data_IF_153202862285
#
_entry.id   IF_153202862285
#
_cell.length_a   1.000
_cell.length_b   1.000
_cell.length_c   1.000
_cell.angle_alpha   90.00
_cell.angle_beta   90.00
_cell.angle_gamma   90.00
#
_symmetry.space_group_name_H-M   'P 1'
#
loop_
_entity.id
_entity.type
_entity.pdbx_description
1 polymer ?
#
# COMPACT_ATOMS: atom_id res chain seq x y z
N UNK A 1 17.43 36.40 26.37
CA UNK A 1 16.61 35.24 25.98
C UNK A 1 16.36 34.90 27.73
N UNK A 2 15.66 34.53 27.78
CA UNK A 2 15.28 34.01 29.23
C UNK A 2 15.92 32.70 29.74
N UNK A 3 15.94 32.32 31.03
CA UNK A 3 16.15 31.01 31.65
C UNK A 3 14.97 30.09 31.25
N UNK A 4 13.87 30.40 31.03
CA UNK A 4 13.05 29.63 30.47
C UNK A 4 12.75 29.61 29.06
N UNK A 5 13.10 30.37 28.45
CA UNK A 5 13.36 30.17 26.78
C UNK A 5 14.73 28.86 26.57
N UNK A 6 15.65 29.32 27.81
CA UNK A 6 16.37 28.16 27.66
C UNK A 6 16.05 26.64 27.98
N UNK A 7 15.47 26.47 28.91
CA UNK A 7 14.78 24.82 29.38
C UNK A 7 13.93 24.56 28.40
N UNK A 8 12.71 25.76 28.20
CA UNK A 8 12.06 24.90 26.99
C UNK A 8 12.89 24.48 25.08
N UNK A 9 13.88 25.15 25.08
CA UNK A 9 14.74 24.65 24.14
C UNK A 9 15.53 23.65 23.98
N UNK A 10 15.68 22.92 25.36
CA UNK A 10 16.68 21.85 25.48
C UNK A 10 15.55 20.91 25.49
N UNK A 11 14.18 20.90 26.35
CA UNK A 11 13.42 19.74 26.50
C UNK A 11 12.74 20.00 24.76
N UNK A 12 12.18 20.74 24.06
CA UNK A 12 12.05 20.75 22.95
C UNK A 12 12.90 19.64 21.99
N UNK A 13 14.75 19.84 22.35
CA UNK A 13 15.17 19.42 21.65
C UNK A 13 15.61 17.66 22.09
N UNK A 14 15.60 17.75 23.30
CA UNK A 14 15.24 16.09 23.75
C UNK A 14 14.35 15.41 23.23
N UNK A 15 13.28 16.29 22.98
CA UNK A 15 12.24 15.14 22.74
C UNK A 15 12.45 15.05 21.00
N UNK A 16 12.47 16.14 20.43
CA UNK A 16 12.91 15.99 19.22
C UNK A 16 14.07 14.52 18.73
N UNK A 17 14.87 14.63 18.78
CA UNK A 17 15.82 13.59 19.74
C UNK A 17 15.54 12.18 19.40
N UNK A 18 14.64 11.86 20.67
CA UNK A 18 13.65 11.21 21.21
C UNK A 18 13.17 10.26 20.10
N UNK A 19 12.28 11.26 19.40
CA UNK A 19 10.86 10.95 18.48
C UNK A 19 11.99 10.29 17.20
N UNK A 20 12.98 10.91 16.37
CA UNK A 20 13.69 10.70 15.27
C UNK A 20 14.39 9.37 15.79
N UNK A 21 15.02 8.94 16.66
CA UNK A 21 16.76 8.65 17.66
C UNK A 21 15.90 6.59 17.93
N UNK A 22 14.90 6.79 18.34
CA UNK A 22 14.22 5.84 19.65
C UNK A 22 12.73 5.36 19.12
N UNK A 23 11.99 6.14 19.04
CA UNK A 23 10.80 6.39 18.89
C UNK A 23 10.48 5.02 17.61
N UNK A 24 11.07 4.89 16.45
CA UNK A 24 10.55 3.91 15.04
C UNK A 24 11.03 2.65 15.99
N UNK A 25 12.32 2.70 16.47
CA UNK A 25 12.94 1.43 17.01
C UNK A 25 11.70 0.73 17.92
N UNK A 26 10.98 1.82 18.98
CA UNK A 26 10.19 1.01 19.94
C UNK A 26 8.89 0.81 19.16
N UNK A 27 8.37 1.20 18.00
CA UNK A 27 7.06 1.14 17.37
C UNK A 27 7.34 -0.39 17.07
N UNK A 28 8.96 -0.41 16.40
CA UNK A 28 9.10 -1.52 15.32
C UNK A 28 8.87 -2.90 16.55
N UNK A 29 9.27 -2.71 17.51
CA UNK A 29 9.19 -3.32 18.81
C UNK A 29 7.59 -3.94 19.21
N UNK A 30 6.90 -2.86 18.92
CA UNK A 30 5.49 -2.83 19.75
C UNK A 30 4.74 -3.89 18.61
N UNK A 31 5.11 -3.37 17.20
CA UNK A 31 4.29 -4.51 16.77
C UNK A 31 4.94 -5.63 16.18
N UNK A 32 6.80 -5.63 16.27
CA UNK A 32 6.96 -7.03 16.36
C UNK A 32 5.64 -8.10 17.73
N UNK A 33 5.97 -6.97 18.26
CA UNK A 33 5.29 -7.84 19.80
C UNK A 33 3.61 -8.06 19.10
N UNK A 34 3.21 -7.27 19.07
CA UNK A 34 1.59 -7.64 18.74
C UNK A 34 1.17 -8.74 17.89
N UNK A 35 2.39 -9.19 17.16
CA UNK A 35 2.45 -10.32 15.91
C UNK A 35 2.59 -11.15 16.74
N UNK A 36 3.15 -11.81 17.74
CA UNK A 36 3.34 -13.04 18.16
C UNK A 36 2.48 -13.79 18.52
N UNK A 37 1.25 -13.76 18.98
CA UNK A 37 0.41 -14.54 18.50
C UNK A 37 0.25 -15.11 16.98
N UNK A 38 -0.12 -14.08 16.42
CA UNK A 38 -0.72 -14.14 14.70
C UNK A 38 0.19 -15.11 13.95
N UNK A 39 1.66 -15.38 14.67
CA UNK A 39 2.72 -15.97 14.14
C UNK A 39 2.13 -17.46 14.07
N UNK A 40 1.93 -17.81 15.33
CA UNK A 40 1.62 -19.22 15.50
C UNK A 40 -0.02 -19.84 14.48
N UNK A 41 -0.49 -18.86 14.65
CA UNK A 41 -2.04 -18.98 14.14
C UNK A 41 -1.80 -19.53 12.26
N UNK A 42 -1.11 -18.54 11.93
CA UNK A 42 -0.87 -18.07 10.36
C UNK A 42 -0.03 -19.92 9.94
N UNK A 43 0.75 -20.00 10.67
CA UNK A 43 1.68 -21.49 10.44
C UNK A 43 0.80 -22.38 10.52
N UNK A 44 0.22 -22.71 11.54
CA UNK A 44 -0.92 -23.40 11.84
C UNK A 44 -2.27 -23.76 10.57
N UNK A 45 -2.68 -22.49 10.37
CA UNK A 45 -3.24 -22.71 9.07
C UNK A 45 -2.86 -22.79 7.74
N UNK A 46 -1.55 -22.73 7.40
CA UNK A 46 -0.61 -22.97 6.44
C UNK A 46 -1.45 -21.36 5.51
N UNK A 47 -1.32 -20.15 6.42
CA UNK A 47 -1.46 -19.06 6.10
C UNK A 47 -0.31 -17.83 5.44
N UNK A 48 0.62 -18.66 5.37
CA UNK A 48 1.95 -17.87 4.77
C UNK A 48 2.17 -17.15 3.52
N UNK A 49 1.55 -17.68 2.70
CA UNK A 49 1.36 -16.80 1.43
C UNK A 49 0.56 -16.14 0.76
N UNK A 50 0.67 -15.07 0.90
CA UNK A 50 -0.08 -13.91 0.29
C UNK A 50 0.07 -13.37 -1.17
N UNK A 51 -0.73 -13.33 -2.63
CA UNK A 51 -0.54 -12.87 -3.34
C UNK A 51 -1.08 -11.39 -3.49
N UNK A 52 -0.43 -10.65 -3.35
CA UNK A 52 -0.75 -8.99 -2.43
C UNK A 52 -1.15 -8.13 -4.30
N UNK A 53 -2.26 -7.46 -4.24
CA UNK A 53 -2.37 -6.75 -5.30
C UNK A 53 -1.71 -5.46 -5.06
N UNK A 54 -2.05 -4.29 -6.28
CA UNK A 54 -1.49 -3.27 -6.45
C UNK A 54 -1.83 -2.46 -5.79
N UNK A 55 -3.19 -2.33 -5.40
CA UNK A 55 -4.17 -1.36 -4.27
C UNK A 55 -3.77 -1.49 -3.49
N UNK A 56 -3.36 -2.88 -2.66
CA UNK A 56 -2.41 -2.61 -1.31
C UNK A 56 -1.34 -2.07 -1.21
N UNK A 57 -0.56 -2.56 -2.18
CA UNK A 57 0.78 -1.67 -2.00
C UNK A 57 0.78 -0.27 -2.33
N UNK A 58 -0.35 0.30 -2.81
CA UNK A 58 -0.68 1.85 -2.84
C UNK A 58 -1.05 2.55 -1.86
N UNK A 59 -2.04 1.46 -0.97
CA UNK A 59 -1.98 2.21 0.14
C UNK A 59 -1.47 1.52 1.42
N UNK A 60 -0.09 0.83 1.46
CA UNK A 60 0.91 0.94 2.24
C UNK A 60 1.64 2.07 2.41
N UNK A 61 1.59 2.98 1.44
CA UNK A 61 2.10 4.66 1.53
C UNK A 61 1.50 5.24 2.24
N UNK A 62 1.24 5.13 3.61
CA UNK A 62 0.97 6.32 4.71
C UNK A 62 0.90 7.50 5.10
N UNK A 63 2.36 8.00 4.44
CA UNK A 63 2.85 9.15 4.22
C UNK A 63 3.12 9.58 3.27
N UNK A 64 2.77 11.13 3.17
CA UNK A 64 3.23 11.83 1.88
C UNK A 64 4.08 12.90 2.42
N UNK A 65 4.39 13.82 1.33
CA UNK A 65 5.20 15.15 1.24
C UNK A 65 4.48 15.93 1.18
N UNK A 66 4.16 16.83 2.39
CA UNK A 66 3.05 18.10 2.24
C UNK A 66 4.08 19.64 2.18
N UNK A 67 2.88 20.58 1.78
CA UNK A 67 3.52 21.57 2.27
C UNK A 67 2.99 22.40 3.25
N UNK A 68 3.55 22.74 3.54
CA UNK A 68 3.34 23.76 5.17
C UNK A 68 3.40 25.55 5.02
N UNK A 69 2.33 25.70 4.49
CA UNK A 69 2.40 27.51 4.57
C UNK A 69 2.52 27.93 5.98
N UNK A 70 3.96 29.16 5.62
CA UNK A 70 4.10 30.01 6.99
C UNK A 70 3.55 31.31 6.51
N UNK A 71 2.75 31.42 5.47
CA UNK A 71 1.95 32.66 5.60
C UNK A 71 2.43 33.55 4.36
N UNK A 72 1.98 34.91 3.80
CA UNK A 72 2.94 35.61 2.65
C UNK A 72 3.68 36.45 3.13
N UNK A 73 4.94 36.27 2.68
CA UNK A 73 5.88 37.61 3.30
C UNK A 73 6.70 38.40 1.89
N UNK A 74 6.80 39.88 2.45
CA UNK A 74 7.43 40.42 0.98
C UNK A 74 9.26 40.28 0.94
N UNK A 75 8.88 39.78 -0.41
CA UNK A 75 10.55 39.45 -0.81
C UNK A 75 11.11 40.91 -1.92
N UNK A 76 11.80 41.27 -0.72
CA UNK A 76 12.57 42.68 -1.08
C UNK A 76 11.68 43.65 -0.62
N UNK A 77 10.46 43.87 0.40
CA UNK A 77 9.72 44.97 0.46
C UNK A 77 8.84 45.10 -0.49
N UNK A 78 8.80 44.23 -1.21
CA UNK A 78 7.57 44.90 -2.90
C UNK A 78 7.20 43.44 -2.92
N UNK A 79 7.46 42.35 -3.49
CA UNK A 79 6.44 41.22 -3.76
C UNK A 79 6.51 40.22 -3.19
N UNK A 80 4.54 39.54 -3.03
CA UNK A 80 4.56 39.14 -2.32
C UNK A 80 4.47 37.69 -2.51
N UNK A 81 5.49 36.66 -1.16
CA UNK A 81 5.80 35.25 -1.63
C UNK A 81 5.00 34.56 -1.07
N UNK A 82 4.10 33.41 -0.93
CA UNK A 82 3.99 32.54 -0.38
C UNK A 82 5.31 31.72 0.23
N UNK A 83 5.48 31.96 1.51
CA UNK A 83 6.58 30.97 2.15
C UNK A 83 5.92 29.54 2.94
N UNK A 84 6.66 28.69 3.07
CA UNK A 84 6.55 27.54 4.05
C UNK A 84 7.93 26.33 3.79
N UNK A 85 7.40 25.44 3.44
CA UNK A 85 8.12 24.01 3.88
C UNK A 85 7.51 22.76 3.55
N UNK A 86 8.30 21.72 2.92
CA UNK A 86 7.87 20.97 2.94
C UNK A 86 7.86 19.86 4.27
N UNK A 87 6.75 18.98 4.41
CA UNK A 87 6.72 18.09 5.45
C UNK A 87 6.18 16.94 5.01
N UNK A 88 6.56 15.52 6.05
CA UNK A 88 5.97 14.36 6.19
C UNK A 88 4.53 14.40 6.91
N UNK A 89 3.42 14.29 6.22
CA UNK A 89 2.22 14.21 6.57
C UNK A 89 1.54 13.09 6.58
N UNK A 90 0.84 12.28 7.53
CA UNK A 90 -0.15 11.24 7.19
C UNK A 90 -0.84 10.98 6.38
N UNK A 91 -1.20 10.20 5.50
CA UNK A 91 -2.31 10.34 4.46
C UNK A 91 -3.62 10.48 5.05
N UNK A 92 -3.88 9.72 5.91
CA UNK A 92 -5.64 9.39 6.30
C UNK A 92 -5.96 9.45 8.03
N UNK A 93 -6.36 10.33 8.44
CA UNK A 93 -6.90 10.73 10.24
C UNK A 93 -6.86 9.68 11.11
N UNK A 94 -6.72 10.07 12.28
CA UNK A 94 -6.98 8.69 13.08
C UNK A 94 -8.41 8.54 13.44
N UNK A 95 -9.57 9.38 12.94
CA UNK A 95 -10.71 8.63 13.24
C UNK A 95 -11.39 8.37 11.99
N UNK A 96 -10.84 8.35 11.04
CA UNK A 96 -11.06 7.74 9.50
C UNK A 96 -11.58 6.26 9.76
N UNK A 97 -12.97 6.18 9.57
CA UNK A 97 -13.64 4.72 9.38
C UNK A 97 -14.04 4.18 8.12
N UNK A 98 -13.42 4.85 7.09
CA UNK A 98 -13.36 4.21 6.25
C UNK A 98 -13.00 2.74 5.92
N UNK A 99 -13.77 2.06 4.78
CA UNK A 99 -12.85 0.49 4.92
C UNK A 99 -11.80 0.54 4.15
N UNK A 100 -11.06 1.54 3.33
CA UNK A 100 -9.06 1.60 3.51
C UNK A 100 -8.65 2.25 4.50
N UNK A 101 -8.83 3.36 5.26
CA UNK A 101 -8.44 3.59 6.49
C UNK A 101 -8.86 2.47 7.15
N UNK A 102 -9.42 1.64 7.95
CA UNK A 102 -9.99 0.70 8.56
C UNK A 102 -8.52 -0.59 8.13
N UNK A 103 -8.72 -0.63 6.99
CA UNK A 103 -7.22 -2.15 6.43
C UNK A 103 -6.13 -1.56 6.64
N UNK A 104 -6.14 -0.14 6.07
CA UNK A 104 -4.44 0.21 6.10
C UNK A 104 -4.03 0.22 7.43
N UNK A 105 -4.92 0.07 8.50
CA UNK A 105 -4.15 -0.59 10.28
C UNK A 105 -3.80 -1.42 10.66
N UNK A 106 -4.09 -2.68 9.32
CA UNK A 106 -3.66 -4.25 9.48
C UNK A 106 -2.54 -4.30 8.63
N UNK A 107 -2.07 -3.08 7.65
CA UNK A 107 -0.88 -3.54 7.24
C UNK A 107 1.16 -3.61 7.40
N UNK A 108 0.66 -2.47 8.54
CA UNK A 108 1.93 -2.40 9.77
C UNK A 108 2.20 -4.26 10.37
N UNK A 109 1.15 -4.73 10.92
CA UNK A 109 1.30 -6.24 11.29
C UNK A 109 1.95 -6.83 10.17
N UNK A 110 1.09 -7.13 8.82
CA UNK A 110 1.26 -7.85 7.88
C UNK A 110 2.99 -7.47 7.52
N UNK A 111 3.10 -6.31 7.64
CA UNK A 111 4.82 -5.63 7.11
C UNK A 111 5.72 -6.22 7.98
N UNK A 112 4.96 -6.29 9.41
CA UNK A 112 6.31 -6.82 10.39
C UNK A 112 6.37 -8.61 10.05
N UNK A 113 5.10 -9.17 10.22
CA UNK A 113 5.19 -10.62 9.79
C UNK A 113 6.00 -10.85 8.38
N UNK A 114 6.13 -9.92 7.14
CA UNK A 114 6.69 -10.39 5.96
C UNK A 114 8.06 -10.36 6.24
N UNK A 115 8.65 -8.82 7.06
CA UNK A 115 9.94 -8.79 7.23
C UNK A 115 10.63 -9.69 8.39
N UNK A 116 10.15 -10.36 9.15
CA UNK A 116 10.29 -11.59 10.07
C UNK A 116 10.41 -12.90 9.30
N UNK A 117 9.80 -13.19 7.67
CA UNK A 117 9.84 -14.70 7.24
C UNK A 117 8.50 -15.19 7.56
N UNK A 118 7.97 -14.79 8.48
CA UNK A 118 6.36 -15.61 8.77
C UNK A 118 5.34 -15.16 7.56
N UNK A 119 5.59 -14.47 7.21
CA UNK A 119 4.50 -14.29 5.25
C UNK A 119 5.50 -14.24 4.38
N UNK A 120 5.44 -14.71 3.43
CA UNK A 120 5.79 -14.38 2.09
C UNK A 120 5.15 -13.33 1.03
N UNK A 121 5.15 -12.34 0.76
CA UNK A 121 4.22 -11.57 0.17
C UNK A 121 5.17 -11.90 -1.23
N UNK A 122 3.74 -12.28 -2.29
CA UNK A 122 4.25 -12.36 -3.60
C UNK A 122 3.33 -10.91 -4.55
N UNK A 123 3.97 -10.70 -5.83
CA UNK A 123 3.14 -10.48 -7.01
C UNK A 123 3.22 -11.20 -8.34
N UNK A 124 2.25 -11.19 -8.96
CA UNK A 124 2.53 -11.71 -10.17
C UNK A 124 2.62 -10.88 -11.52
N UNK A 125 3.13 -11.42 -12.50
CA UNK A 125 3.74 -11.03 -13.69
C UNK A 125 2.96 -9.83 -14.16
N UNK A 126 1.35 -9.74 -14.28
CA UNK A 126 0.37 -9.13 -14.63
C UNK A 126 -0.31 -8.10 -13.58
N UNK A 127 0.32 -8.25 -12.26
CA UNK A 127 0.24 -7.25 -11.37
C UNK A 127 1.38 -6.04 -12.10
N UNK A 128 2.48 -6.71 -12.31
CA UNK A 128 4.08 -6.32 -12.41
C UNK A 128 3.58 -5.23 -13.66
N UNK A 129 3.32 -5.78 -14.77
CA UNK A 129 2.64 -4.84 -16.16
C UNK A 129 2.09 -3.65 -15.74
N UNK A 130 0.97 -4.04 -14.26
CA UNK A 130 -0.23 -2.69 -14.38
C UNK A 130 0.91 -1.85 -13.25
N UNK A 131 1.88 -2.32 -12.81
CA UNK A 131 2.32 -1.07 -12.24
C UNK A 131 3.30 -0.86 -13.22
N UNK A 132 3.99 -1.40 -14.02
CA UNK A 132 4.50 -0.49 -15.45
C UNK A 132 4.03 0.35 -16.22
N UNK A 133 2.61 0.25 -16.46
CA UNK A 133 1.90 0.91 -16.80
C UNK A 133 1.15 2.39 -16.10
N UNK A 134 2.13 2.60 -14.85
CA UNK A 134 1.29 3.49 -13.85
C UNK A 134 2.76 4.36 -13.26
N UNK A 135 2.37 5.69 -13.12
CA UNK A 135 3.74 5.99 -12.49
C UNK A 135 3.97 5.37 -11.58
N UNK A 136 5.42 5.23 -11.39
CA UNK A 136 5.96 4.56 -9.76
C UNK A 136 5.87 5.02 -8.55
N UNK A 137 5.78 6.91 -8.41
CA UNK A 137 5.11 7.13 -6.90
C UNK A 137 3.62 6.87 -6.86
N UNK A 138 3.14 6.16 -7.12
CA UNK A 138 1.80 5.51 -6.65
C UNK A 138 1.81 4.13 -5.72
N UNK A 139 3.14 3.64 -6.18
CA UNK A 139 3.39 2.41 -4.95
C UNK A 139 4.59 2.94 -4.08
N UNK A 140 5.26 3.80 -4.35
CA UNK A 140 6.72 4.09 -3.68
C UNK A 140 6.48 5.57 -2.79
N UNK A 141 5.19 6.53 -3.30
CA UNK A 141 5.16 7.46 -2.81
C UNK A 141 6.03 8.28 -4.43
N UNK A 142 5.28 10.04 -4.12
CA UNK A 142 5.92 10.91 -5.04
C UNK A 142 7.14 11.40 -4.91
N UNK A 143 6.67 11.98 -3.56
CA UNK A 143 7.50 12.95 -2.51
C UNK A 143 8.57 12.55 -1.82
N UNK A 144 9.18 13.04 -1.73
CA UNK A 144 11.49 13.20 -0.91
C UNK A 144 10.90 12.35 0.39
N UNK A 145 9.67 12.97 0.79
CA UNK A 145 9.49 12.62 2.38
C UNK A 145 8.27 11.73 2.52
N UNK A 146 7.86 11.15 1.64
CA UNK A 146 7.11 10.01 1.75
C UNK A 146 7.47 8.94 2.35
N UNK A 147 6.81 7.89 2.73
CA UNK A 147 6.93 6.81 3.32
C UNK A 147 6.09 5.67 3.66
N UNK A 148 6.06 4.69 2.95
CA UNK A 148 5.40 3.32 2.77
C UNK A 148 5.46 2.26 3.95
N UNK A 149 5.01 1.33 4.42
CA UNK A 149 4.68 0.34 5.66
C UNK A 149 5.81 -1.01 4.96
N UNK A 150 5.48 -0.91 3.27
CA UNK A 150 6.26 -2.06 2.18
C UNK A 150 7.54 -2.01 2.01
N UNK A 151 7.96 -0.47 2.45
CA UNK A 151 9.97 0.11 1.90
C UNK A 151 10.73 -1.10 2.41
N UNK A 152 10.45 -1.95 3.32
CA UNK A 152 11.59 -3.05 3.61
C UNK A 152 11.03 -4.49 3.26
N UNK A 153 10.08 -4.62 2.78
CA UNK A 153 9.30 -5.36 2.94
C UNK A 153 9.62 -6.17 1.22
N UNK A 154 10.51 -7.51 0.97
CA UNK A 154 10.24 -8.10 -0.35
C UNK A 154 9.38 -8.75 -0.74
N UNK A 155 8.88 -7.75 -1.90
CA UNK A 155 7.63 -8.81 -2.30
C UNK A 155 8.04 -9.33 -3.77
N UNK A 156 8.06 -10.91 -3.23
CA UNK A 156 8.15 -11.95 -4.55
C UNK A 156 7.82 -11.72 -5.84
N UNK A 157 8.51 -12.14 -7.00
CA UNK A 157 7.66 -12.80 -8.35
C UNK A 157 7.16 -14.25 -8.19
N UNK A 158 5.66 -14.08 -8.40
CA UNK A 158 5.85 -15.73 -8.58
C UNK A 158 6.10 -15.94 -10.33
N UNK A 159 6.46 -17.14 -10.53
CA UNK A 159 7.16 -17.48 -12.10
C UNK A 159 5.69 -17.85 -12.69
N UNK A 160 5.97 -17.03 -14.14
CA UNK A 160 4.53 -16.89 -15.00
C UNK A 160 5.20 -17.59 -16.36
N UNK A 161 5.49 -18.88 -16.88
CA UNK A 161 5.88 -19.73 -17.82
C UNK A 161 5.38 -19.10 -18.69
N UNK A 162 3.87 -19.02 -19.07
CA UNK A 162 3.32 -18.48 -20.38
C UNK A 162 3.02 -16.94 -20.02
N UNK A 163 4.00 -16.15 -19.54
CA UNK A 163 3.69 -14.37 -19.48
C UNK A 163 4.71 -14.16 -20.30
N UNK A 164 4.54 -13.31 -21.36
CA UNK A 164 5.62 -12.62 -22.53
C UNK A 164 5.48 -11.13 -22.66
N UNK A 165 6.49 -10.34 -22.39
CA UNK A 165 6.20 -8.79 -22.68
C UNK A 165 7.14 -8.67 -24.25
N UNK A 166 6.45 -7.95 -24.94
CA UNK A 166 6.74 -7.05 -25.84
C UNK A 166 7.27 -5.33 -25.80
N UNK A 167 8.61 -4.80 -25.17
CA UNK A 167 8.78 -4.11 -25.08
C UNK A 167 9.20 -3.51 -26.36
N UNK A 168 8.52 -1.89 -26.87
CA UNK A 168 9.49 -1.57 -28.17
C UNK A 168 9.00 0.05 -28.01
N UNK A 169 9.65 0.94 -28.97
CA UNK A 169 9.13 1.99 -29.33
C UNK A 169 7.24 1.95 -30.26
N UNK A 170 6.93 2.79 -29.65
CA UNK A 170 5.91 3.19 -29.95
C UNK A 170 5.18 3.55 -31.57
N UNK A 171 6.47 4.61 -31.99
CA UNK A 171 6.65 4.87 -33.65
C UNK A 171 6.84 3.24 -34.61
N UNK A 172 7.69 2.19 -34.29
CA UNK A 172 7.76 0.69 -35.02
C UNK A 172 6.37 -0.32 -34.64
N UNK A 173 5.24 0.51 -34.30
CA UNK A 173 3.67 0.01 -33.86
C UNK A 173 3.97 -1.35 -33.23
N UNK A 174 4.83 -1.01 -32.57
CA UNK A 174 4.74 -2.03 -31.09
C UNK A 174 2.97 -1.81 -30.19
N UNK A 175 2.23 -2.73 -29.81
CA UNK A 175 1.37 -2.89 -29.12
C UNK A 175 1.50 -2.18 -27.47
N UNK A 176 0.58 -1.17 -27.29
CA UNK A 176 0.64 -0.95 -25.40
C UNK A 176 0.45 -2.22 -24.82
N UNK A 177 0.85 -1.59 -23.51
CA UNK A 177 1.31 -2.69 -22.31
C UNK A 177 -0.44 -3.50 -22.14
N UNK A 178 -1.43 -2.32 -21.94
CA UNK A 178 -2.79 -2.70 -22.31
C UNK A 178 -3.43 -3.95 -23.05
N UNK A 179 -2.86 -3.45 -24.37
CA UNK A 179 -3.80 -3.77 -25.27
C UNK A 179 -2.43 -5.51 -25.36
N UNK A 180 -1.31 -5.46 -24.89
CA UNK A 180 -0.43 -6.87 -25.11
C UNK A 180 -1.48 -7.74 -23.89
N UNK A 181 -1.89 -7.14 -22.86
CA UNK A 181 -2.35 -7.44 -21.54
C UNK A 181 -3.69 -8.03 -21.93
N UNK A 182 -4.80 -7.26 -22.73
CA UNK A 182 -5.99 -7.85 -23.00
C UNK A 182 -6.05 -9.26 -24.30
N UNK A 183 -5.12 -8.85 -24.99
CA UNK A 183 -4.41 -10.24 -26.02
C UNK A 183 -4.05 -11.60 -25.15
N UNK A 184 -3.24 -11.13 -23.87
CA UNK A 184 -2.46 -12.57 -22.83
C UNK A 184 -4.06 -12.97 -22.84
N UNK A 185 -4.90 -12.31 -22.04
CA UNK A 185 -5.62 -12.66 -20.88
C UNK A 185 -6.69 -13.35 -22.02
N UNK A 186 -7.14 -12.77 -23.12
CA UNK A 186 -7.93 -13.74 -24.40
C UNK A 186 -7.29 -14.62 -24.83
N UNK A 187 -6.10 -15.07 -24.87
CA UNK A 187 -5.00 -16.50 -25.03
C UNK A 187 -5.31 -17.68 -24.03
N UNK A 188 -5.77 -17.32 -22.96
CA UNK A 188 -5.13 -18.27 -21.39
C UNK A 188 -6.41 -19.04 -22.00
N UNK A 189 -6.11 -20.23 -21.82
CA UNK A 189 -6.97 -21.45 -21.71
C UNK A 189 -7.61 -22.00 -20.58
N UNK A 190 -6.98 -21.46 -19.49
CA UNK A 190 -7.39 -21.71 -18.13
C UNK A 190 -8.85 -22.08 -17.92
N UNK A 191 -8.93 -23.19 -17.49
CA UNK A 191 -10.46 -23.49 -17.09
C UNK A 191 -10.97 -22.72 -15.94
N UNK A 192 -10.21 -22.48 -15.01
CA UNK A 192 -11.13 -22.38 -13.72
C UNK A 192 -10.57 -20.51 -14.00
N UNK A 193 -10.04 -19.93 -14.80
CA UNK A 193 -10.12 -18.58 -15.22
C UNK A 193 -11.24 -18.30 -16.23
N UNK A 194 -11.68 -19.12 -16.96
CA UNK A 194 -12.78 -19.17 -17.37
C UNK A 194 -14.22 -19.31 -16.62
N UNK A 195 -14.34 -19.99 -15.86
CA UNK A 195 -15.07 -20.55 -14.99
C UNK A 195 -15.51 -19.21 -14.16
N UNK A 196 -14.37 -18.23 -13.95
CA UNK A 196 -14.59 -17.38 -13.15
C UNK A 196 -14.72 -15.81 -13.38
N UNK A 197 -14.26 -15.82 -14.77
CA UNK A 197 -15.06 -14.64 -15.95
C UNK A 197 -16.47 -15.06 -15.71
N UNK A 198 -16.76 -16.20 -16.05
CA UNK A 198 -18.27 -16.36 -16.01
C UNK A 198 -18.91 -16.08 -15.08
N UNK A 199 -18.97 -16.35 -14.11
CA UNK A 199 -19.60 -16.38 -12.36
C UNK A 199 -19.12 -14.21 -12.50
N UNK A 200 -17.85 -13.75 -12.36
CA UNK A 200 -18.11 -12.22 -11.83
C UNK A 200 -18.18 -11.18 -13.33
N UNK A 201 -17.93 -11.82 -14.60
CA UNK A 201 -18.38 -11.16 -15.24
C UNK A 201 -17.02 -10.16 -15.70
N UNK A 202 -17.74 -10.36 -17.39
CA UNK A 202 -16.33 -10.20 -18.25
C UNK A 202 -15.56 -8.85 -18.11
N UNK A 203 -15.85 -7.90 -16.98
CA UNK A 203 -15.27 -6.67 -16.78
C UNK A 203 -14.46 -6.71 -15.94
N UNK A 204 -14.74 -7.96 -14.96
CA UNK A 204 -13.64 -8.55 -14.03
C UNK A 204 -12.88 -9.47 -14.37
N UNK A 205 -12.40 -9.65 -15.81
CA UNK A 205 -11.44 -10.50 -16.24
C UNK A 205 -10.13 -10.50 -15.54
N UNK A 206 -9.57 -8.84 -15.19
CA UNK A 206 -8.02 -8.88 -14.77
C UNK A 206 -8.01 -9.73 -12.80
N UNK A 207 -9.21 -9.11 -12.93
CA UNK A 207 -9.30 -9.63 -11.44
C UNK A 207 -9.61 -10.98 -11.08
N UNK A 208 -10.21 -11.77 -12.08
CA UNK A 208 -10.22 -13.27 -11.96
C UNK A 208 -9.29 -14.01 -12.50
N UNK A 209 -8.26 -13.48 -13.29
CA UNK A 209 -6.90 -13.95 -13.48
C UNK A 209 -5.88 -14.06 -11.95
N UNK A 210 -5.87 -12.81 -11.64
CA UNK A 210 -5.34 -12.94 -10.09
C UNK A 210 -6.10 -13.81 -9.13
N UNK A 211 -7.12 -13.80 -8.66
CA UNK A 211 -7.71 -14.95 -8.17
C UNK A 211 -7.33 -16.43 -8.49
N UNK A 212 -7.07 -16.50 -10.19
CA UNK A 212 -6.69 -17.66 -10.31
C UNK A 212 -5.05 -18.52 -10.37
N UNK A 213 -4.42 -17.01 -10.58
CA UNK A 213 -3.25 -16.92 -10.16
C UNK A 213 -2.71 -17.59 -8.74
N UNK A 214 -3.48 -16.72 -7.22
CA UNK A 214 -3.46 -17.29 -6.28
C UNK A 214 -3.57 -18.61 -6.38
N UNK A 215 -4.61 -19.17 -6.64
CA UNK A 215 -5.39 -20.70 -6.50
C UNK A 215 -3.83 -21.69 -6.81
N UNK A 216 -3.76 -21.53 -8.25
CA UNK A 216 -2.43 -21.95 -8.77
C UNK A 216 -0.92 -22.33 -7.96
N UNK A 217 -0.62 -21.00 -7.14
CA UNK A 217 0.33 -21.22 -6.57
C UNK A 217 0.24 -21.18 -5.10
N UNK A 218 -0.76 -22.07 -4.86
CA UNK A 218 -1.03 -22.03 -3.55
C UNK A 218 -0.84 -21.39 -2.66
N UNK A 219 -1.57 -19.74 -3.07
CA UNK A 219 -1.72 -18.82 -1.68
C UNK A 219 -2.47 -19.11 -0.86
N UNK A 220 -2.32 -18.78 0.18
CA UNK A 220 -3.70 -18.76 0.91
C UNK A 220 -4.74 -17.61 0.38
N UNK A 221 -4.38 -15.98 0.21
CA UNK A 221 -5.46 -15.34 0.09
C UNK A 221 -4.58 -14.72 -1.49
N UNK A 222 -5.49 -13.84 -2.35
CA UNK A 222 -5.37 -12.60 -3.02
C UNK A 222 -5.59 -11.42 -1.87
N UNK A 223 -4.72 -10.62 -1.24
CA UNK A 223 -4.72 -9.85 -0.82
C UNK A 223 -5.40 -8.52 -1.70
N UNK A 224 -6.18 -7.84 -1.33
CA UNK A 224 -6.60 -6.81 -2.23
C UNK A 224 -7.96 -6.00 -1.27
N UNK A 225 -7.56 -4.19 -2.18
CA UNK A 225 -7.79 -3.16 -1.18
C UNK A 225 -9.56 -3.01 -1.98
N UNK A 226 -9.93 -3.90 -3.41
CA UNK A 226 -10.68 -3.50 -3.74
C UNK A 226 -12.08 -4.05 -3.28
N UNK A 227 -12.67 -3.64 -2.06
CA UNK A 227 -13.53 -3.92 -1.58
C UNK A 227 -14.93 -4.36 -2.28
N UNK A 228 -15.27 -3.24 -4.14
CA UNK A 228 -16.34 -4.37 -4.81
C UNK A 228 -16.42 -5.70 -5.04
N UNK A 229 -14.91 -6.01 -5.25
CA UNK A 229 -14.34 -7.40 -5.90
C UNK A 229 -14.66 -7.91 -4.54
N UNK A 230 -14.02 -7.78 -2.89
CA UNK A 230 -14.48 -8.63 -2.12
C UNK A 230 -15.94 -9.37 -2.17
N UNK A 231 -16.45 -7.90 -1.89
CA UNK A 231 -18.28 -8.08 -1.77
C UNK A 231 -18.89 -8.91 -2.90
N UNK A 232 -18.22 -8.80 -4.24
CA UNK A 232 -18.87 -9.42 -5.31
C UNK A 232 -18.16 -11.33 -5.26
N UNK A 233 -16.90 -11.42 -4.80
CA UNK A 233 -16.87 -12.63 -4.87
C UNK A 233 -17.78 -13.25 -3.72
N UNK A 234 -17.49 -12.45 -2.22
CA UNK A 234 -18.62 -13.05 -0.93
C UNK A 234 -19.63 -13.66 -1.58
N UNK A 235 -20.62 -12.28 -2.32
CA UNK A 235 -21.97 -12.82 -2.90
C UNK A 235 -22.09 -13.78 -4.00
N UNK A 236 -21.29 -14.60 -4.11
CA UNK A 236 -20.79 -15.40 -5.07
C UNK A 236 -20.49 -16.91 -4.29
N UNK A 237 -20.01 -16.91 -3.23
CA UNK A 237 -20.24 -17.83 -2.44
C UNK A 237 -20.32 -19.36 -2.21
N UNK A 238 -22.05 -19.13 -2.88
CA UNK A 238 -22.26 -20.33 -3.28
C UNK A 238 -22.28 -20.82 -4.74
N UNK A 239 -21.98 -20.40 -5.64
CA UNK A 239 -21.10 -21.08 -6.26
C UNK A 239 -20.04 -21.69 -6.88
N UNK A 240 -20.57 -23.17 -7.26
CA UNK A 240 -19.26 -24.13 -7.71
C UNK A 240 -18.07 -23.55 -7.68
N UNK A 241 -18.08 -22.67 -7.99
CA UNK A 241 -16.91 -22.49 -9.12
C UNK A 241 -15.95 -21.38 -8.01
N UNK A 242 -16.79 -20.65 -7.06
CA UNK A 242 -15.96 -19.71 -5.90
C UNK A 242 -16.16 -20.44 -4.88
N UNK A 243 -17.35 -21.31 -4.23
CA UNK A 243 -16.84 -22.58 -3.12
C UNK A 243 -15.81 -23.24 -3.27
N UNK A 244 -15.31 -23.55 -4.69
CA UNK A 244 -14.07 -24.52 -4.70
C UNK A 244 -12.74 -23.94 -4.59
N UNK A 245 -12.87 -22.71 -4.65
CA UNK A 245 -11.22 -21.76 -4.45
C UNK A 245 -10.87 -22.20 -3.02
N UNK A 246 -9.39 -22.57 -2.84
CA UNK A 246 -8.64 -22.47 -1.88
C UNK A 246 -7.98 -21.26 -1.21
N UNK A 247 -7.57 -20.61 -2.41
CA UNK A 247 -7.37 -19.11 -2.34
C UNK A 247 -8.68 -18.27 -1.92
N UNK A 248 -8.52 -17.22 -1.07
CA UNK A 248 -9.39 -16.44 -0.27
C UNK A 248 -9.12 -15.18 -1.29
N UNK A 249 -10.25 -14.37 -1.32
CA UNK A 249 -9.92 -13.15 -1.65
C UNK A 249 -10.53 -12.22 -0.44
N UNK A 250 -9.22 -11.28 0.14
CA UNK A 250 -9.73 -11.09 1.42
C UNK A 250 -9.07 -9.37 1.41
N UNK A 251 -9.20 -8.42 2.28
CA UNK A 251 -8.61 -7.20 2.85
C UNK A 251 -7.79 -7.76 3.81
N UNK A 252 -6.80 -6.39 4.17
CA UNK A 252 -6.05 -6.42 5.21
C UNK A 252 -6.41 -6.60 6.31
N UNK A 253 -7.61 -5.42 6.28
CA UNK A 253 -8.41 -5.87 7.92
C UNK A 253 -9.23 -7.36 8.23
N UNK A 254 -9.64 -8.33 7.30
CA UNK A 254 -10.38 -9.20 7.07
C UNK A 254 -9.29 -10.42 7.01
N UNK A 255 -7.75 -10.46 6.76
CA UNK A 255 -6.56 -11.43 7.04
C UNK A 255 -6.16 -11.02 8.28
N UNK A 256 -6.25 -9.79 9.17
CA UNK A 256 -5.87 -9.49 10.45
C UNK A 256 -7.01 -9.84 11.32
N UNK A 257 -8.13 -9.68 11.00
CA UNK A 257 -8.96 -10.32 11.66
C UNK A 257 -9.02 -11.76 11.93
N UNK A 258 -8.53 -12.29 10.98
CA UNK A 258 -8.57 -13.96 11.03
C UNK A 258 -7.95 -14.33 11.81
N UNK A 259 -6.77 -13.90 12.05
CA UNK A 259 -5.36 -14.42 12.68
C UNK A 259 -5.06 -13.43 13.98
N UNK A 260 -6.50 -12.72 13.97
CA UNK A 260 -6.01 -11.55 15.54
C UNK A 260 -4.63 -11.02 15.38
N UNK A 261 -4.62 -10.21 14.18
CA UNK A 261 -3.75 -9.18 14.26
C UNK A 261 -4.44 -7.92 14.85
N UNK A 262 -3.51 -7.45 15.87
CA UNK A 262 -3.64 -6.14 16.56
C UNK A 262 -3.59 -4.82 15.16
N UNK A 263 -4.85 -3.92 15.35
CA UNK A 263 -4.48 -2.85 14.27
C UNK A 263 -3.66 -1.85 15.02
N UNK A 264 -2.96 -1.20 14.11
CA UNK A 264 -2.30 -0.03 14.15
C UNK A 264 -2.00 1.21 13.69
N UNK A 265 -2.28 2.13 14.37
CA UNK A 265 -2.26 3.63 13.24
C UNK A 265 -1.16 3.62 12.82
N UNK A 266 -1.20 4.14 11.32
CA UNK A 266 0.15 4.36 10.39
C UNK A 266 0.71 5.78 11.04
N UNK A 267 0.16 6.60 11.69
CA UNK A 267 0.46 8.18 12.58
C UNK A 267 2.22 7.38 13.19
N UNK A 268 1.79 6.37 14.15
CA UNK A 268 3.07 5.86 14.85
C UNK A 268 4.08 5.61 13.97
N UNK A 269 4.24 5.66 12.64
CA UNK A 269 5.31 5.49 11.78
C UNK A 269 5.90 7.02 11.05
N UNK A 270 5.05 7.94 11.71
CA UNK A 270 5.27 9.45 11.02
C UNK A 270 7.06 9.57 10.99
N UNK A 271 7.74 9.19 12.06
CA UNK A 271 9.72 9.46 12.24
C UNK A 271 10.19 8.31 11.16
N UNK A 272 9.55 7.05 11.08
CA UNK A 272 10.24 6.27 10.45
C UNK A 272 11.37 6.75 9.10
N UNK A 273 12.53 6.73 9.39
CA UNK A 273 13.54 7.19 8.76
C UNK A 273 13.67 8.06 8.01
N UNK A 274 12.98 9.28 8.46
CA UNK A 274 13.14 10.62 8.98
C UNK A 274 14.41 11.28 9.23
N UNK A 275 14.74 12.22 8.47
CA UNK A 275 15.88 13.20 8.97
C UNK A 275 15.47 14.57 8.16
N UNK A 276 14.28 14.82 8.01
CA UNK A 276 13.29 15.69 7.80
C UNK A 276 11.67 16.41 8.33
N UNK A 277 11.84 17.55 8.46
CA UNK A 277 10.61 17.88 8.98
C UNK A 277 9.46 16.97 8.91
N UNK A 278 8.63 16.49 10.15
CA UNK A 278 7.92 15.96 10.12
C UNK A 278 6.50 16.12 11.20
N UNK A 279 5.39 16.23 10.43
CA UNK A 279 3.83 17.08 11.26
C UNK A 279 2.56 16.03 11.22
N UNK A 280 3.12 14.99 12.07
CA UNK A 280 2.01 14.20 12.85
C UNK A 280 0.81 14.23 13.37
N UNK A 281 0.63 15.68 13.36
CA UNK A 281 -0.63 16.02 13.68
C UNK A 281 -1.53 16.55 12.49
N UNK A 282 -1.26 16.54 11.51
CA UNK A 282 -1.46 16.90 10.15
C UNK A 282 -1.89 16.04 9.74
N UNK A 283 -2.73 15.98 8.43
CA UNK A 283 -3.57 14.66 7.31
C UNK A 283 -3.10 15.46 5.86
N UNK A 284 -3.53 14.37 5.32
CA UNK A 284 -4.28 14.68 3.80
C UNK A 284 -5.56 15.50 4.06
N UNK A 285 -6.26 16.70 3.21
CA UNK A 285 -7.71 16.95 3.33
C UNK A 285 -8.45 15.40 2.63
N UNK A 286 -9.84 15.27 3.33
CA UNK A 286 -10.52 14.01 2.90
C UNK A 286 -9.82 12.69 3.56
N UNK A 287 -8.65 12.46 4.19
CA UNK A 287 -7.82 11.20 4.73
C UNK A 287 -7.40 10.60 3.14
N UNK A 288 -7.07 11.02 2.00
CA UNK A 288 -6.90 10.79 1.09
C UNK A 288 -5.65 11.17 0.53
N UNK A 289 -4.64 9.84 -0.30
CA UNK A 289 -3.52 10.42 -1.21
C UNK A 289 -4.04 11.90 -1.95
N UNK A 290 -2.88 12.16 -2.38
CA UNK A 290 -2.99 13.12 -3.42
C UNK A 290 -3.21 12.74 -4.58
N UNK A 291 -4.40 13.26 -5.40
CA UNK A 291 -4.84 13.25 -6.96
C UNK A 291 -3.00 13.06 -7.77
N UNK A 292 -2.93 12.33 -8.70
CA UNK A 292 -2.09 12.39 -9.64
C UNK A 292 -2.05 13.93 -10.05
N UNK A 293 -3.56 14.52 -11.16
CA UNK A 293 -3.24 15.74 -11.38
C UNK A 293 -2.48 16.41 -10.31
N UNK A 294 -2.45 16.71 -9.03
CA UNK A 294 -1.80 17.63 -8.21
C UNK A 294 -0.22 17.57 -8.25
N UNK A 295 0.30 16.79 -9.47
CA UNK A 295 1.98 16.72 -9.09
C UNK A 295 2.32 17.14 -10.63
N UNK A 296 1.54 17.84 -11.38
CA UNK A 296 2.20 18.23 -12.74
C UNK A 296 2.56 19.76 -12.46
N UNK A 297 3.47 20.39 -12.76
CA UNK A 297 3.69 21.85 -12.31
C UNK A 297 2.63 22.00 -13.08
N UNK A 298 1.78 23.12 -13.01
CA UNK A 298 0.97 23.98 -13.85
C UNK A 298 1.75 24.41 -14.90
N UNK A 299 0.84 23.74 -15.65
CA UNK A 299 0.99 24.93 -17.55
C UNK A 299 1.56 26.32 -17.18
N UNK A 300 2.78 26.74 -16.97
CA UNK A 300 3.39 27.93 -17.19
C UNK A 300 3.10 28.45 -18.94
#
# INVERSE_FOLDING_TARGET
MTAIQHLLRIAHNAKSHALYNYFPAAIDWTVKASTFASRKQIVQAGASRLLVDNTVVAHAVTHETGWISTGTKMWGGTVPCETGYSARIPVHDEDDQSEAARSVRYLAGIASLARHGTLALFSSPELLDEQMAQPIGRYSGYGYYDHSLFSSVKIERLPDPAYAMTIGPRYLGTPSLEEQRKKRLASKADPLFKALVQVLGPNNSQDAWHIATAEHHNCYCFLTMDFRLIKSVEAQGRNSTVAALKARVMSPEMFGKTFGLMPVSPRLFSYHGASYPVRPELNWPESKRRKRSSYKPAKR
#
